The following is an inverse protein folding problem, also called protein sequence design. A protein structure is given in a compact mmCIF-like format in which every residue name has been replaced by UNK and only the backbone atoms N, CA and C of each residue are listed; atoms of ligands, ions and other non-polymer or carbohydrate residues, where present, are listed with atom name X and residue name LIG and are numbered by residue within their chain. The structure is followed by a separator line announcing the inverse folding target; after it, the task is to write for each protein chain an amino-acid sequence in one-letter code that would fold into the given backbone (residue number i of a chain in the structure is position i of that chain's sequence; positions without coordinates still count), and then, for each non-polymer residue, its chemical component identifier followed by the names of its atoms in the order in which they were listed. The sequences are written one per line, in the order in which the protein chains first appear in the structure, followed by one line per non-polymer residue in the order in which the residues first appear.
data_IF_996574206752
#
_entry.id   IF_996574206752
#
_cell.length_a   1.000
_cell.length_b   1.000
_cell.length_c   1.000
_cell.angle_alpha   90.00
_cell.angle_beta   90.00
_cell.angle_gamma   90.00
#
_symmetry.space_group_name_H-M   'P 1'
#
loop_
_entity.id
_entity.type
_entity.pdbx_description
1 polymer ?
#
# COMPACT_ATOMS: atom_id res chain seq x y z
N UNK A 1 11.33 -7.18 0.06
CA UNK A 1 10.12 -8.44 -0.37
C UNK A 1 10.54 -8.73 1.18
N UNK A 2 8.97 -9.23 2.04
CA UNK A 2 9.12 -9.80 3.10
C UNK A 2 8.25 -11.07 2.96
N UNK A 3 8.94 -12.29 3.75
CA UNK A 3 7.83 -13.60 3.25
C UNK A 3 7.77 -14.59 4.63
N UNK A 4 6.65 -14.58 4.61
CA UNK A 4 6.17 -15.33 6.21
C UNK A 4 5.69 -16.58 5.68
N UNK A 5 5.26 -17.77 6.77
CA UNK A 5 4.52 -18.67 6.59
C UNK A 5 2.97 -18.38 7.50
N UNK A 6 2.25 -18.73 6.82
CA UNK A 6 0.79 -18.49 6.93
C UNK A 6 0.29 -19.17 8.76
N UNK A 7 -0.10 -18.64 9.73
CA UNK A 7 -0.79 -19.38 11.27
C UNK A 7 -2.34 -20.02 10.59
N UNK A 8 -1.93 -21.09 11.91
CA UNK A 8 -3.30 -21.03 12.40
C UNK A 8 -4.37 -20.26 12.88
N UNK A 9 -5.39 -19.87 12.67
CA UNK A 9 -6.56 -19.11 12.87
C UNK A 9 -6.17 -18.95 14.89
N UNK A 10 -5.87 -19.99 15.65
CA UNK A 10 -5.57 -19.71 17.62
C UNK A 10 -4.40 -19.59 17.35
N UNK A 11 -3.02 -19.85 16.61
CA UNK A 11 -1.96 -19.37 16.81
C UNK A 11 -1.65 -17.86 17.45
N UNK A 12 -1.14 -17.25 18.47
CA UNK A 12 -0.84 -15.94 18.28
C UNK A 12 0.21 -16.04 18.49
N UNK A 13 0.96 -16.54 17.87
CA UNK A 13 3.06 -15.98 17.78
C UNK A 13 3.06 -15.16 16.59
N UNK A 14 4.50 -14.89 16.42
CA UNK A 14 5.11 -13.98 14.97
C UNK A 14 4.77 -14.88 14.27
N UNK A 15 3.97 -14.63 12.90
CA UNK A 15 4.45 -15.33 11.60
C UNK A 15 5.51 -15.86 11.51
N UNK A 16 6.15 -17.18 11.00
CA UNK A 16 7.28 -18.02 11.11
C UNK A 16 7.50 -17.50 9.43
N UNK A 17 9.41 -16.65 9.64
CA UNK A 17 9.75 -16.36 8.45
C UNK A 17 10.38 -17.12 7.99
N UNK A 18 10.43 -16.82 6.10
CA UNK A 18 10.81 -17.71 5.23
C UNK A 18 12.18 -17.07 4.98
N UNK A 19 13.80 -18.13 5.54
CA UNK A 19 15.11 -17.41 5.34
C UNK A 19 16.12 -18.07 4.47
N UNK A 20 14.85 -19.25 3.79
CA UNK A 20 15.40 -20.18 2.36
C UNK A 20 14.83 -20.04 1.06
N UNK A 21 14.33 -19.39 0.57
CA UNK A 21 13.99 -18.66 -0.40
C UNK A 21 14.44 -18.10 -1.35
N UNK A 22 14.69 -18.66 -2.85
CA UNK A 22 14.87 -17.79 -3.70
C UNK A 22 14.23 -17.05 -4.39
N UNK A 23 14.55 -15.54 -4.05
CA UNK A 23 13.64 -14.45 -4.30
C UNK A 23 14.27 -13.72 -6.10
N UNK A 24 13.65 -13.39 -6.90
CA UNK A 24 14.08 -13.09 -8.50
C UNK A 24 13.13 -12.05 -8.32
N UNK A 25 13.42 -10.78 -8.72
CA UNK A 25 12.75 -9.96 -9.27
C UNK A 25 13.58 -9.28 -10.67
N UNK A 26 12.47 -9.61 -11.88
CA UNK A 26 12.76 -8.88 -13.24
C UNK A 26 11.50 -8.01 -13.92
N UNK A 27 12.60 -7.29 -15.08
CA UNK A 27 11.15 -6.14 -15.30
C UNK A 27 11.30 -6.58 -16.56
N UNK A 28 10.46 -5.96 -17.74
CA UNK A 28 9.68 -6.18 -19.16
C UNK A 28 11.10 -5.63 -20.09
N UNK A 29 11.69 -4.96 -19.61
CA UNK A 29 13.07 -4.39 -20.15
C UNK A 29 14.19 -5.53 -19.65
N UNK A 30 13.85 -6.51 -19.60
CA UNK A 30 14.95 -7.58 -19.69
C UNK A 30 16.43 -7.43 -18.29
N UNK A 31 15.88 -6.58 -17.41
CA UNK A 31 16.13 -6.55 -16.04
C UNK A 31 16.15 -7.41 -15.24
N UNK A 32 17.05 -7.84 -14.29
CA UNK A 32 16.84 -9.33 -13.79
C UNK A 32 17.79 -9.08 -12.36
N UNK A 33 17.27 -9.53 -10.93
CA UNK A 33 18.18 -9.64 -9.90
C UNK A 33 17.80 -10.63 -9.05
N UNK A 34 18.82 -11.28 -8.32
CA UNK A 34 18.24 -12.04 -7.54
C UNK A 34 18.50 -11.40 -6.16
N UNK A 35 17.60 -11.53 -5.34
CA UNK A 35 17.50 -10.50 -3.72
C UNK A 35 18.43 -11.68 -2.51
N UNK A 36 19.02 -10.49 -1.99
CA UNK A 36 19.63 -10.92 -0.70
C UNK A 36 19.08 -11.11 0.27
N UNK A 37 18.84 -12.36 1.07
CA UNK A 37 18.32 -11.78 2.40
C UNK A 37 19.01 -10.91 3.91
N UNK A 38 18.24 -10.19 4.19
CA UNK A 38 19.03 -8.98 4.63
C UNK A 38 19.05 -9.16 6.25
N UNK A 39 17.64 -9.58 6.71
CA UNK A 39 16.87 -9.94 8.03
C UNK A 39 15.80 -11.29 7.92
N UNK A 40 15.71 -11.52 9.16
CA UNK A 40 14.86 -12.59 9.01
C UNK A 40 12.89 -12.52 8.02
N UNK A 41 13.00 -13.55 6.82
CA UNK A 41 12.08 -13.23 6.11
C UNK A 41 12.25 -12.14 5.08
N UNK A 42 13.15 -11.82 5.25
CA UNK A 42 13.61 -10.10 4.50
C UNK A 42 13.96 -9.90 3.35
N UNK A 43 14.08 -10.34 2.15
CA UNK A 43 14.93 -10.01 0.76
C UNK A 43 14.85 -8.39 0.44
N UNK A 44 15.82 -8.14 -0.20
CA UNK A 44 16.64 -7.14 -0.49
C UNK A 44 17.23 -7.14 -1.96
N UNK A 45 16.63 -5.66 -3.19
CA UNK A 45 17.38 -5.35 -4.15
C UNK A 45 19.11 -4.82 -3.60
N UNK A 46 19.52 -4.96 -4.62
CA UNK A 46 21.32 -4.25 -4.16
C UNK A 46 21.43 -3.31 -5.77
N UNK A 47 20.73 -3.60 -6.72
CA UNK A 47 21.16 -2.57 -7.59
C UNK A 47 19.93 -2.57 -8.72
N UNK A 48 18.71 -3.21 -8.78
CA UNK A 48 17.65 -3.16 -9.60
C UNK A 48 16.88 -1.86 -9.06
N UNK A 49 16.89 -0.55 -9.91
CA UNK A 49 15.81 0.33 -9.53
C UNK A 49 14.82 0.42 -10.25
N UNK A 50 13.55 0.92 -9.50
CA UNK A 50 11.94 0.73 -9.95
C UNK A 50 12.00 1.64 -11.42
N UNK A 51 11.49 1.97 -12.31
CA UNK A 51 11.36 2.56 -13.41
C UNK A 51 9.69 2.84 -13.96
N UNK A 52 9.15 3.90 -13.58
CA UNK A 52 7.69 4.34 -14.30
C UNK A 52 7.56 2.98 -15.64
N UNK A 53 6.03 2.97 -15.60
CA UNK A 53 5.69 2.05 -16.79
C UNK A 53 6.08 0.66 -16.64
N UNK A 54 7.13 0.49 -16.01
CA UNK A 54 7.55 -0.86 -16.60
C UNK A 54 6.89 -1.95 -14.98
N UNK A 55 6.30 -2.65 -15.78
CA UNK A 55 5.95 -4.26 -15.44
C UNK A 55 7.55 -5.32 -14.76
N UNK A 56 6.72 -5.36 -13.37
CA UNK A 56 7.80 -6.23 -12.45
C UNK A 56 7.38 -8.06 -12.53
N UNK A 57 7.88 -8.51 -12.52
CA UNK A 57 7.47 -9.79 -12.36
C UNK A 57 8.81 -10.26 -10.85
N UNK A 58 8.05 -10.63 -9.89
CA UNK A 58 8.49 -11.31 -8.64
C UNK A 58 8.03 -13.19 -8.93
N UNK A 59 9.18 -13.37 -8.71
CA UNK A 59 9.19 -15.05 -8.65
C UNK A 59 10.10 -15.60 -7.65
N UNK A 60 9.37 -16.11 -6.38
CA UNK A 60 9.67 -17.05 -5.76
C UNK A 60 9.46 -18.18 -5.38
N UNK A 61 10.92 -19.15 -4.93
CA UNK A 61 11.30 -20.61 -5.19
C UNK A 61 11.28 -20.97 -3.60
N UNK A 62 10.99 -21.75 -3.30
CA UNK A 62 10.85 -22.21 -1.49
C UNK A 62 10.15 -23.65 -1.46
N UNK A 63 10.68 -24.32 -0.80
CA UNK A 63 10.34 -25.57 -0.41
C UNK A 63 9.95 -26.80 -1.56
N UNK A 64 10.87 -26.60 -3.29
CA UNK A 64 10.26 -26.95 -4.30
C UNK A 64 8.93 -26.83 -4.84
N UNK A 65 8.27 -25.28 -4.62
CA UNK A 65 7.28 -24.45 -4.67
C UNK A 65 7.97 -23.35 -5.30
N UNK A 66 7.28 -22.60 -6.59
CA UNK A 66 7.32 -21.44 -7.21
C UNK A 66 5.72 -20.75 -6.96
N UNK A 67 6.37 -19.54 -6.84
CA UNK A 67 5.43 -18.40 -6.47
C UNK A 67 5.57 -17.26 -7.41
N UNK A 68 4.64 -16.92 -8.55
CA UNK A 68 4.52 -15.50 -9.31
C UNK A 68 4.09 -14.38 -9.58
N UNK A 69 4.24 -13.56 -9.03
CA UNK A 69 3.23 -12.29 -9.45
C UNK A 69 4.23 -11.12 -9.89
N UNK A 70 2.88 -10.39 -10.96
CA UNK A 70 3.17 -9.14 -11.27
C UNK A 70 2.61 -8.35 -11.01
N UNK A 71 3.37 -6.86 -11.68
CA UNK A 71 3.10 -5.66 -10.86
C UNK A 71 3.73 -4.18 -12.15
N UNK A 72 2.57 -3.68 -12.36
CA UNK A 72 3.56 -2.43 -13.28
C UNK A 72 3.80 -1.35 -12.23
N UNK A 73 4.42 -0.47 -12.16
CA UNK A 73 4.53 0.59 -11.55
C UNK A 73 3.89 1.51 -12.15
N UNK A 74 2.83 2.74 -11.68
CA UNK A 74 2.32 3.67 -12.03
C UNK A 74 3.35 4.93 -11.95
N UNK A 75 2.48 5.60 -13.04
CA UNK A 75 3.43 6.70 -13.00
C UNK A 75 3.10 7.40 -11.95
N UNK A 76 4.27 8.52 -11.32
CA UNK A 76 4.20 9.36 -10.19
C UNK A 76 3.05 10.38 -10.29
N UNK A 77 2.44 10.46 -9.10
CA UNK A 77 1.84 11.68 -9.14
C UNK A 77 2.04 12.42 -7.77
N UNK A 78 2.35 13.65 -8.55
CA UNK A 78 2.68 14.57 -7.46
C UNK A 78 1.93 14.61 -6.09
N UNK A 79 2.54 14.57 -4.98
CA UNK A 79 1.39 15.00 -3.73
C UNK A 79 2.12 16.50 -3.33
N UNK A 80 1.49 17.64 -3.72
CA UNK A 80 1.85 18.78 -3.20
C UNK A 80 1.66 19.43 -2.04
N UNK A 81 0.66 18.43 -0.27
CA UNK A 81 0.54 18.55 0.46
C UNK A 81 -0.37 18.01 1.29
N UNK A 82 -0.85 18.45 2.30
CA UNK A 82 -1.86 17.84 2.60
C UNK A 82 -2.93 19.30 3.20
N UNK A 83 -3.94 19.53 2.71
CA UNK A 83 -4.99 19.93 3.38
C UNK A 83 -5.83 19.89 4.56
N UNK A 84 -6.37 20.63 5.86
CA UNK A 84 -7.16 20.06 6.73
C UNK A 84 -8.07 20.78 6.64
N UNK A 85 -8.86 19.19 6.80
CA UNK A 85 -10.54 20.07 7.03
C UNK A 85 -10.90 19.61 8.79
N UNK A 86 -11.90 20.53 8.84
CA UNK A 86 -12.86 20.82 10.33
C UNK A 86 -14.14 20.62 9.67
N UNK A 87 -14.51 19.53 10.13
CA UNK A 87 -16.54 19.31 10.33
C UNK A 87 -16.81 19.12 11.60
N UNK A 88 -17.69 20.30 12.17
CA UNK A 88 -18.50 20.25 13.19
C UNK A 88 -19.12 19.04 13.10
N UNK A 89 -19.24 17.93 13.99
CA UNK A 89 -20.29 17.28 14.45
C UNK A 89 -20.59 17.44 16.16
N UNK A 90 -22.08 17.87 16.16
CA UNK A 90 -22.79 18.00 17.49
C UNK A 90 -21.89 18.68 18.43
N UNK A 91 -21.55 18.49 19.59
CA UNK A 91 -20.47 19.28 20.48
C UNK A 91 -19.26 19.14 19.96
N UNK A 92 -18.62 17.89 19.22
CA UNK A 92 -17.24 17.79 18.80
C UNK A 92 -17.02 17.91 16.82
N UNK A 93 -15.67 18.02 17.39
CA UNK A 93 -15.15 18.22 16.17
C UNK A 93 -14.11 17.33 15.33
N UNK A 94 -14.79 16.60 13.98
CA UNK A 94 -13.64 15.64 13.40
C UNK A 94 -13.13 16.23 12.18
N UNK A 95 -11.52 16.14 12.81
CA UNK A 95 -10.41 16.47 11.53
C UNK A 95 -10.26 15.36 10.78
N UNK A 96 -10.24 15.53 9.38
CA UNK A 96 -9.16 14.96 8.59
C UNK A 96 -8.17 15.55 7.47
N UNK A 97 -7.99 14.65 7.00
CA UNK A 97 -6.87 15.73 5.94
C UNK A 97 -6.97 15.05 4.47
N UNK A 98 -7.08 15.91 3.56
CA UNK A 98 -7.16 15.85 1.94
C UNK A 98 -5.40 15.44 1.58
N UNK A 99 -5.19 14.90 1.37
CA UNK A 99 -3.79 14.90 0.25
C UNK A 99 -4.16 15.47 -0.98
N UNK A 100 -3.57 16.59 -1.30
CA UNK A 100 -3.38 17.92 -2.67
C UNK A 100 -2.50 17.08 -3.71
N UNK A 101 -3.43 16.39 -4.42
CA UNK A 101 -3.00 15.63 -6.15
C UNK A 101 -4.21 16.23 -7.09
N UNK A 102 -3.12 16.02 -8.25
CA UNK A 102 -3.76 16.27 -8.92
C UNK A 102 -3.47 15.41 -10.51
N UNK A 103 -3.89 14.17 -11.10
CA UNK A 103 -3.49 13.35 -11.73
C UNK A 103 -4.09 13.60 -12.82
N UNK A 104 -3.91 13.35 -14.27
CA UNK A 104 -3.64 12.55 -15.49
C UNK A 104 -4.97 12.46 -15.98
N UNK A 105 -5.60 13.54 -16.18
CA UNK A 105 -7.53 13.05 -16.96
C UNK A 105 -7.16 11.66 -18.18
N UNK A 106 -8.14 10.76 -17.64
CA UNK A 106 -8.67 9.71 -18.53
C UNK A 106 -7.37 8.40 -18.26
N UNK A 107 -6.74 8.84 -17.06
CA UNK A 107 -5.91 7.64 -16.91
C UNK A 107 -6.12 7.41 -15.26
N UNK A 108 -6.95 5.84 -15.23
CA UNK A 108 -6.94 5.46 -14.06
C UNK A 108 -6.27 5.35 -12.84
N UNK A 109 -6.17 6.22 -11.90
CA UNK A 109 -5.35 6.13 -10.69
C UNK A 109 -5.75 5.15 -9.46
N UNK A 110 -4.57 4.77 -8.87
CA UNK A 110 -5.60 3.91 -7.58
C UNK A 110 -3.73 4.03 -6.37
N UNK A 111 -4.71 4.66 -5.30
CA UNK A 111 -3.96 5.55 -4.20
C UNK A 111 -3.77 4.32 -3.08
N UNK A 112 -2.85 4.20 -2.47
CA UNK A 112 -2.75 3.69 -0.84
C UNK A 112 -2.07 4.28 -0.04
N UNK A 113 -2.09 4.64 1.11
CA UNK A 113 -2.19 5.50 1.92
C UNK A 113 -1.72 4.94 3.49
N UNK A 114 0.03 5.24 3.94
CA UNK A 114 0.37 5.89 5.41
C UNK A 114 0.08 6.49 5.84
N UNK A 115 -0.67 6.04 6.90
CA UNK A 115 -0.83 7.39 7.97
C UNK A 115 -0.63 7.69 9.41
N UNK A 116 0.33 8.57 9.83
CA UNK A 116 0.94 8.81 11.02
C UNK A 116 0.48 10.05 11.81
N UNK A 117 0.25 9.62 12.96
CA UNK A 117 -0.01 10.59 13.36
C UNK A 117 1.29 10.98 14.88
N UNK A 118 1.93 11.58 15.19
CA UNK A 118 3.16 12.36 16.13
C UNK A 118 3.94 11.03 15.45
N UNK A 119 3.94 10.34 14.33
CA UNK A 119 5.18 9.62 14.44
C UNK A 119 4.76 7.68 14.56
N UNK A 120 3.78 8.24 14.92
CA UNK A 120 2.68 6.81 14.64
C UNK A 120 2.26 6.02 13.84
N UNK A 121 2.38 5.23 13.53
CA UNK A 121 1.85 4.73 11.76
C UNK A 121 0.32 4.31 12.92
N UNK A 122 -0.84 4.43 11.89
CA UNK A 122 -2.13 3.81 12.32
C UNK A 122 -2.31 3.15 11.30
N UNK A 123 -3.01 1.72 11.68
CA UNK A 123 -3.15 0.66 11.22
C UNK A 123 -4.06 0.29 10.12
N UNK A 124 -5.00 1.63 10.18
CA UNK A 124 -6.03 1.70 9.17
C UNK A 124 -5.44 1.23 7.31
N UNK A 125 -6.39 0.66 6.73
CA UNK A 125 -6.12 0.45 5.27
C UNK A 125 -6.52 1.82 4.83
N UNK A 126 -5.81 2.91 3.96
CA UNK A 126 -6.15 3.96 3.40
C UNK A 126 -6.15 3.60 2.06
N UNK A 127 -7.47 3.96 1.24
CA UNK A 127 -7.34 3.76 -0.48
C UNK A 127 -8.21 4.63 -0.96
N UNK A 128 -7.81 4.98 -1.85
CA UNK A 128 -8.41 6.04 -3.39
C UNK A 128 -8.21 5.76 -4.41
N UNK A 129 -8.94 6.08 -4.86
CA UNK A 129 -9.23 5.63 -6.92
C UNK A 129 -9.70 7.18 -7.18
N UNK A 130 -9.44 7.36 -8.30
CA UNK A 130 -9.69 8.52 -9.03
C UNK A 130 -11.24 9.11 -9.67
N UNK A 131 -11.83 8.38 -9.62
CA UNK A 131 -13.29 7.66 -10.13
C UNK A 131 -13.79 9.23 -9.77
N UNK A 132 -14.07 10.22 -8.81
CA UNK A 132 -14.64 11.41 -8.44
C UNK A 132 -12.91 12.12 -8.97
N UNK A 133 -12.14 12.32 -9.04
CA UNK A 133 -11.19 13.32 -9.01
C UNK A 133 -9.81 12.87 -10.27
N UNK A 134 -10.30 12.38 -11.81
CA UNK A 134 -9.79 12.00 -12.59
C UNK A 134 -9.83 13.47 -13.21
N UNK A 135 -8.25 13.97 -13.09
CA UNK A 135 -7.59 15.16 -13.63
C UNK A 135 -8.52 16.21 -13.22
N UNK A 136 -8.93 16.31 -11.59
CA UNK A 136 -9.01 17.65 -11.19
C UNK A 136 -8.31 17.20 -9.57
N UNK A 137 -8.60 18.06 -8.87
CA UNK A 137 -7.97 18.27 -7.29
C UNK A 137 -8.67 17.40 -6.45
N UNK A 138 -7.88 16.95 -6.49
CA UNK A 138 -8.43 15.46 -4.86
C UNK A 138 -9.31 16.17 -3.62
N UNK A 139 -10.61 15.86 -3.69
CA UNK A 139 -11.15 16.58 -2.69
C UNK A 139 -11.50 15.02 -1.09
N UNK A 140 -11.14 14.09 -1.67
CA UNK A 140 -11.34 12.81 -0.97
C UNK A 140 -10.16 12.71 0.34
N UNK A 141 -11.58 13.12 1.76
CA UNK A 141 -10.36 12.79 2.97
C UNK A 141 -10.09 11.74 3.47
N UNK A 142 -9.07 11.77 4.00
CA UNK A 142 -8.30 10.86 4.67
C UNK A 142 -9.06 10.84 6.34
N UNK A 143 -9.58 10.29 7.21
CA UNK A 143 -9.95 9.56 8.30
C UNK A 143 -9.15 9.16 9.17
N UNK A 144 -8.11 9.01 9.20
CA UNK A 144 -7.34 9.02 10.47
C UNK A 144 -8.15 8.75 11.94
N UNK A 145 -7.21 8.35 12.77
CA UNK A 145 -7.68 8.44 13.89
C UNK A 145 -8.29 9.65 14.62
N UNK A 146 -8.07 9.83 15.95
CA UNK A 146 -8.80 10.84 16.82
C UNK A 146 -7.80 12.26 16.49
N UNK A 147 -7.76 13.23 15.66
CA UNK A 147 -6.86 14.18 15.30
C UNK A 147 -7.11 15.60 16.22
N UNK A 148 -6.11 15.84 17.16
CA UNK A 148 -6.21 17.16 18.08
C UNK A 148 -5.22 18.21 17.82
N UNK A 149 -5.70 19.63 17.61
CA UNK A 149 -5.48 20.18 17.99
C UNK A 149 -3.64 20.21 17.81
N UNK A 150 -3.07 20.72 17.07
CA UNK A 150 -1.04 20.75 17.08
C UNK A 150 -0.33 19.35 16.47
N UNK A 151 -1.06 18.25 16.72
CA UNK A 151 -1.17 16.97 16.49
C UNK A 151 -0.06 16.96 14.67
N UNK A 152 0.54 15.94 14.66
CA UNK A 152 1.78 16.68 13.43
C UNK A 152 1.19 15.18 12.63
N UNK A 153 0.25 15.43 11.43
CA UNK A 153 0.06 14.16 10.48
C UNK A 153 1.46 14.06 9.55
N UNK A 154 1.89 12.79 9.21
CA UNK A 154 2.74 12.60 7.71
C UNK A 154 2.09 11.49 7.13
N UNK A 155 1.57 11.72 5.78
CA UNK A 155 1.19 10.63 4.92
C UNK A 155 1.81 10.24 3.72
N UNK A 156 2.27 8.65 3.74
CA UNK A 156 3.09 8.42 2.69
C UNK A 156 2.26 8.28 1.64
N UNK A 157 2.10 8.64 0.25
CA UNK A 157 1.37 8.19 -0.40
C UNK A 157 1.98 7.58 -1.58
N UNK A 158 1.26 5.90 -1.85
CA UNK A 158 1.70 5.27 -3.12
C UNK A 158 1.12 5.22 -3.87
N UNK A 159 1.50 5.44 -5.44
CA UNK A 159 0.52 4.77 -6.71
C UNK A 159 0.56 3.60 -7.17
N UNK A 160 -0.07 3.01 -7.01
CA UNK A 160 -0.15 1.14 -7.17
C UNK A 160 -0.79 0.51 -8.17
N UNK A 161 -1.34 -0.48 -9.02
CA UNK A 161 -1.78 -0.57 -9.86
C UNK A 161 -2.95 -1.44 -9.33
N UNK A 162 -3.95 -1.57 -10.27
CA UNK A 162 -5.31 -1.93 -10.28
C UNK A 162 -5.25 -3.52 -9.13
N UNK A 163 -4.59 -4.53 -10.04
CA UNK A 163 -5.13 -5.80 -8.86
C UNK A 163 -4.05 -5.23 -7.56
N UNK A 164 -3.19 -4.59 -6.93
CA UNK A 164 -2.74 -4.64 -5.29
C UNK A 164 -4.08 -3.98 -4.85
N UNK A 165 -4.58 -2.70 -5.90
CA UNK A 165 -5.72 -1.76 -4.97
C UNK A 165 -6.87 -2.54 -4.83
N UNK A 166 -7.13 -3.72 -5.63
CA UNK A 166 -8.22 -4.82 -5.46
C UNK A 166 -7.89 -5.75 -4.66
N UNK A 167 -6.98 -5.90 -4.21
CA UNK A 167 -6.03 -7.36 -2.63
C UNK A 167 -6.44 -6.16 -1.57
N UNK A 168 -5.99 -5.07 -1.82
CA UNK A 168 -6.03 -4.30 -0.53
C UNK A 168 -7.10 -3.85 0.47
N UNK A 169 -8.52 -3.41 -1.17
CA UNK A 169 -9.92 -3.38 -0.56
C UNK A 169 -10.47 -4.41 -0.59
N UNK A 170 -10.01 -5.82 -0.94
CA UNK A 170 -10.78 -6.93 -0.29
C UNK A 170 -10.33 -7.15 1.23
N UNK A 171 -9.10 -6.80 1.66
CA UNK A 171 -8.62 -6.75 3.11
C UNK A 171 -9.74 -5.82 3.26
N UNK A 172 -9.77 -4.66 3.49
CA UNK A 172 -10.41 -3.78 4.25
C UNK A 172 -11.99 -4.18 3.96
N UNK A 173 -12.58 -4.62 3.12
CA UNK A 173 -13.85 -4.91 3.07
C UNK A 173 -14.10 -6.05 3.96
N UNK A 174 -13.43 -6.63 4.30
CA UNK A 174 -13.38 -7.97 5.45
C UNK A 174 -13.47 -7.69 6.56
N UNK A 175 -12.58 -6.60 7.08
CA UNK A 175 -12.37 -6.25 8.46
C UNK A 175 -13.22 -5.75 9.21
N UNK A 176 -14.84 -5.44 8.59
CA UNK A 176 -16.30 -4.95 9.03
C UNK A 176 -17.28 -5.62 9.05
N UNK A 177 -16.92 -6.54 8.25
CA UNK A 177 -17.65 -7.92 7.71
C UNK A 177 -17.94 -9.14 9.35
N UNK A 178 -19.53 -9.18 9.13
CA UNK A 178 -19.80 -10.07 9.84
C UNK A 178 -19.83 -11.73 9.35
N UNK A 179 -19.94 -11.60 7.82
CA UNK A 179 -19.85 -12.68 7.27
C UNK A 179 -18.37 -13.32 7.14
N UNK A 180 -18.45 -14.49 6.99
CA UNK A 180 -16.95 -15.42 6.63
C UNK A 180 -16.17 -14.52 5.96
N UNK A 181 -15.09 -14.42 6.33
CA UNK A 181 -14.58 -13.48 4.99
C UNK A 181 -13.92 -14.43 3.80
N UNK A 182 -13.83 -13.91 2.92
CA UNK A 182 -13.61 -14.83 1.85
C UNK A 182 -11.74 -14.05 1.68
N UNK A 183 -11.02 -14.99 1.15
CA UNK A 183 -9.79 -15.16 0.72
C UNK A 183 -9.69 -13.18 -0.34
N UNK A 184 -8.95 -12.72 0.31
CA UNK A 184 -8.62 -11.40 -0.93
C UNK A 184 -7.99 -12.14 -2.75
N UNK A 185 -8.36 -11.61 -3.58
CA UNK A 185 -8.27 -11.71 -4.90
C UNK A 185 -6.53 -11.17 -4.78
N UNK A 186 -5.61 -12.14 -4.46
CA UNK A 186 -4.20 -11.57 -4.87
C UNK A 186 -3.55 -11.69 -6.45
N UNK A 187 -2.57 -11.22 -6.37
CA UNK A 187 -2.02 -10.81 -8.07
C UNK A 187 -0.81 -12.18 -7.98
N UNK A 188 -0.69 -13.01 -6.62
CA UNK A 188 -0.30 -14.55 -6.68
C UNK A 188 -1.42 -15.23 -7.67
N UNK A 189 -2.34 -15.32 -7.78
CA UNK A 189 -3.60 -15.87 -7.60
C UNK A 189 -3.96 -16.31 -6.02
N UNK A 190 -4.09 -18.13 -6.13
CA UNK A 190 -4.90 -18.03 -5.13
C UNK A 190 -3.72 -19.53 -4.53
N UNK A 191 -2.77 -19.02 -4.75
CA UNK A 191 -1.57 -20.08 -4.80
C UNK A 191 -0.74 -19.93 -3.09
N UNK A 192 -0.77 -18.31 -3.21
CA UNK A 192 -0.55 -17.96 -1.70
C UNK A 192 -1.10 -16.34 -1.36
N UNK A 193 -1.66 -16.21 -0.03
CA UNK A 193 -1.75 -15.02 0.79
C UNK A 193 -0.72 -13.67 0.07
N UNK A 194 -1.14 -12.88 0.38
CA UNK A 194 -0.10 -11.41 -0.26
C UNK A 194 -0.58 -10.77 -1.40
N UNK A 195 0.27 -9.71 -1.66
CA UNK A 195 0.92 -8.86 -2.64
C UNK A 195 1.94 -8.62 -2.91
N UNK A 196 2.50 -8.49 -4.47
CA UNK A 196 3.61 -7.55 -4.87
C UNK A 196 3.14 -6.39 -5.78
N UNK A 197 4.11 -5.36 -5.23
CA UNK A 197 3.10 -4.12 -5.69
C UNK A 197 4.61 -3.92 -5.72
N UNK A 198 4.53 -3.08 -7.48
CA UNK A 198 5.82 -2.00 -7.85
C UNK A 198 5.06 -1.17 -7.87
N UNK A 199 5.51 0.52 -7.01
CA UNK A 199 5.00 1.66 -6.72
C UNK A 199 5.70 2.24 -6.84
N UNK A 200 5.32 4.01 -6.77
CA UNK A 200 5.95 5.13 -6.65
C UNK A 200 5.55 5.76 -5.08
N UNK A 201 6.21 6.48 -4.49
CA UNK A 201 5.60 7.30 -3.26
C UNK A 201 6.30 8.73 -3.13
N UNK A 202 5.55 9.28 -3.08
CA UNK A 202 5.76 10.67 -1.84
C UNK A 202 5.09 10.98 -0.84
N UNK A 203 5.55 11.93 0.03
CA UNK A 203 5.27 12.00 1.53
C UNK A 203 4.87 13.22 1.41
N UNK A 204 4.25 13.96 2.68
CA UNK A 204 3.93 15.05 3.03
C UNK A 204 3.69 15.28 4.39
N UNK A 205 3.59 16.19 5.43
CA UNK A 205 3.27 16.27 6.37
C UNK A 205 2.66 17.70 6.79
N UNK A 206 1.46 17.48 7.46
CA UNK A 206 0.92 18.74 8.07
C UNK A 206 0.98 19.07 9.83
N UNK A 207 0.88 20.16 10.17
CA UNK A 207 0.24 20.16 11.77
C UNK A 207 -0.89 20.55 11.65
N UNK A 208 -1.89 19.79 12.74
CA UNK A 208 -3.46 20.27 12.70
C UNK A 208 -3.72 21.48 13.59
N UNK A 209 -4.52 22.25 12.72
CA UNK A 209 -4.57 24.05 12.99
C UNK A 209 -5.82 23.74 14.31
N UNK A 210 -5.35 24.66 15.01
CA UNK A 210 -6.28 24.65 16.42
C UNK A 210 -7.76 25.14 16.24
#
# INVERSE_FOLDING_TARGET
VKITKTLNFDESVAFPTVDNAVVVISDNAGNSETLSLVAPGTYKTSNLLGVEGRTYTITVSVEGKTYTAQSTMPTEVVLNGLDVIVIPFGLDTIRAVIPNRIDEAGIANYYQYDFFVNGEQDKGVYLQDDQFSDGVQNQQPLFGGELLPNDTVRVIMYCIDKPVYKYLFSIDANTGSTAAPANPDSNFGKSCLGYFSARTQKEQSVVIPQ
#
